data_IF_179660759484
#
_entry.id   IF_179660759484
#
_cell.length_a   1.000
_cell.length_b   1.000
_cell.length_c   1.000
_cell.angle_alpha   90.00
_cell.angle_beta   90.00
_cell.angle_gamma   90.00
#
_symmetry.space_group_name_H-M   'P 1'
#
loop_
_entity.id
_entity.type
_entity.pdbx_description
1 polymer ?
#
# COMPACT_ATOMS: atom_id res chain seq x y z
N UNK A 1 -9.85 42.99 33.76
CA UNK A 1 -10.12 43.03 32.14
C UNK A 1 -8.76 42.25 31.57
N UNK A 2 -7.62 41.93 31.84
CA UNK A 2 -7.01 40.87 30.98
C UNK A 2 -7.09 39.52 30.73
N UNK A 3 -8.12 38.69 31.25
CA UNK A 3 -8.22 37.88 31.07
C UNK A 3 -10.10 37.19 29.90
N UNK A 4 -10.65 37.99 29.64
CA UNK A 4 -11.72 38.01 28.73
C UNK A 4 -10.55 38.75 27.32
N UNK A 5 -9.84 38.98 26.89
CA UNK A 5 -9.17 39.59 25.58
C UNK A 5 -8.57 38.42 25.42
N UNK A 6 -7.55 37.70 26.36
CA UNK A 6 -7.05 36.35 26.19
C UNK A 6 -7.75 35.26 25.59
N UNK A 7 -9.28 34.96 26.49
CA UNK A 7 -10.14 33.80 25.92
C UNK A 7 -10.76 34.37 24.37
N UNK A 8 -11.41 35.60 23.92
CA UNK A 8 -11.48 36.01 22.90
C UNK A 8 -10.70 35.94 21.92
N UNK A 9 -9.36 35.64 21.80
CA UNK A 9 -8.19 35.33 20.76
C UNK A 9 -8.20 33.96 20.55
N UNK A 10 -8.18 33.43 22.06
CA UNK A 10 -8.56 31.73 22.16
C UNK A 10 -9.34 31.56 20.51
N UNK A 11 -10.22 31.95 21.55
CA UNK A 11 -11.38 31.38 20.56
C UNK A 11 -11.55 31.72 19.20
N UNK A 12 -11.31 33.29 19.10
CA UNK A 12 -11.25 33.32 17.40
C UNK A 12 -10.14 32.10 16.57
N UNK A 13 -8.55 32.01 17.30
CA UNK A 13 -7.76 30.94 16.90
C UNK A 13 -8.31 29.45 16.59
N UNK A 14 -9.20 29.17 17.71
CA UNK A 14 -9.93 27.93 17.68
C UNK A 14 -10.70 27.84 16.78
N UNK A 15 -11.93 28.85 15.96
CA UNK A 15 -12.73 28.82 15.10
C UNK A 15 -11.75 29.13 13.53
N UNK A 16 -10.65 29.48 13.51
CA UNK A 16 -10.12 30.15 12.52
C UNK A 16 -9.73 28.32 12.30
N UNK A 17 -9.18 27.54 13.11
CA UNK A 17 -8.12 26.23 13.09
C UNK A 17 -9.15 25.54 12.98
N UNK A 18 -10.38 25.64 13.25
CA UNK A 18 -11.97 24.57 12.65
C UNK A 18 -12.37 24.61 11.30
N UNK A 19 -12.18 26.21 10.96
CA UNK A 19 -12.87 26.48 9.62
C UNK A 19 -11.53 25.97 8.52
N UNK A 20 -10.33 26.21 8.62
CA UNK A 20 -9.07 25.56 7.90
C UNK A 20 -9.10 24.26 7.86
N UNK A 21 -9.28 23.25 9.13
CA UNK A 21 -9.71 21.69 9.17
C UNK A 21 -10.78 21.18 7.79
N UNK A 22 -11.98 22.44 8.11
CA UNK A 22 -13.27 21.60 7.54
C UNK A 22 -12.83 22.12 5.96
N UNK A 23 -11.95 23.10 5.82
CA UNK A 23 -12.07 23.38 4.09
C UNK A 23 -11.12 22.70 3.37
N UNK A 24 -10.39 22.00 3.99
CA UNK A 24 -9.45 20.73 3.84
C UNK A 24 -9.64 19.65 3.22
N UNK A 25 -11.68 19.47 3.93
CA UNK A 25 -11.85 18.00 3.58
C UNK A 25 -12.90 18.24 2.33
N UNK A 26 -12.56 16.82 1.42
CA UNK A 26 -13.58 16.51 -0.03
C UNK A 26 -15.01 16.34 1.29
N UNK A 27 -15.53 17.13 -0.14
CA UNK A 27 -17.36 17.03 0.48
C UNK A 27 -17.98 15.88 0.54
N UNK A 28 -18.60 15.70 1.29
CA UNK A 28 -19.18 14.31 1.19
C UNK A 28 -20.03 13.85 -0.42
N UNK A 29 -20.74 15.05 -0.84
CA UNK A 29 -21.01 15.27 -2.50
C UNK A 29 -19.34 14.52 -3.38
N UNK A 30 -18.53 14.77 -3.04
CA UNK A 30 -17.24 14.69 -3.93
C UNK A 30 -16.72 13.15 -3.20
N UNK A 31 -17.33 12.97 -2.06
CA UNK A 31 -16.80 11.44 -1.73
C UNK A 31 -17.71 10.44 -2.42
N UNK A 32 -18.70 10.95 -2.20
CA UNK A 32 -20.27 9.84 -2.46
C UNK A 32 -20.25 9.70 -4.42
N UNK A 33 -19.63 10.87 -4.83
CA UNK A 33 -18.97 10.62 -6.70
C UNK A 33 -18.49 9.69 -6.66
N UNK A 34 -16.78 9.50 -5.83
CA UNK A 34 -15.46 9.17 -6.00
C UNK A 34 -16.33 7.37 -5.68
N UNK A 35 -16.61 7.10 -4.76
CA UNK A 35 -17.30 5.72 -4.03
C UNK A 35 -18.20 5.46 -5.74
N UNK A 36 -19.42 6.12 -6.21
CA UNK A 36 -20.64 5.58 -6.98
C UNK A 36 -19.59 5.17 -8.38
N UNK A 37 -18.14 6.21 -9.05
CA UNK A 37 -17.60 5.75 -10.36
C UNK A 37 -16.69 4.68 -9.45
N UNK A 38 -16.00 4.05 -8.40
CA UNK A 38 -15.23 3.21 -8.01
C UNK A 38 -16.14 2.04 -8.02
N UNK A 39 -17.21 2.33 -7.74
CA UNK A 39 -18.34 0.60 -7.69
C UNK A 39 -18.86 0.89 -9.37
N UNK A 40 -18.87 1.43 -10.26
CA UNK A 40 -19.29 1.36 -11.86
C UNK A 40 -18.21 0.38 -12.04
N UNK A 41 -16.73 1.18 -11.95
CA UNK A 41 -15.73 -0.02 -12.49
C UNK A 41 -15.72 -1.30 -11.70
N UNK A 42 -16.06 -1.34 -10.63
CA UNK A 42 -15.89 -2.75 -9.69
C UNK A 42 -16.98 -4.01 -11.02
N UNK A 43 -18.39 -2.87 -11.33
CA UNK A 43 -19.53 -3.73 -11.62
C UNK A 43 -19.05 -4.31 -13.44
N UNK A 44 -17.98 -3.34 -14.05
CA UNK A 44 -17.57 -4.12 -15.31
C UNK A 44 -16.80 -5.66 -15.24
N UNK A 45 -17.65 -6.52 -15.31
CA UNK A 45 -16.94 -7.99 -15.52
C UNK A 45 -16.19 -8.42 -16.37
N UNK A 46 -15.49 -7.64 -16.76
CA UNK A 46 -14.08 -7.79 -17.88
C UNK A 46 -12.69 -6.80 -17.50
N UNK A 47 -12.98 -6.54 -16.32
CA UNK A 47 -11.34 -6.28 -15.63
C UNK A 47 -10.65 -7.10 -14.99
N UNK A 48 -10.10 -8.11 -15.88
CA UNK A 48 -9.08 -8.89 -15.05
C UNK A 48 -7.96 -8.02 -14.46
N UNK A 49 -8.22 -8.35 -13.23
CA UNK A 49 -7.28 -7.72 -12.17
C UNK A 49 -6.24 -8.45 -11.92
N UNK A 50 -5.05 -7.94 -12.46
CA UNK A 50 -4.23 -9.65 -12.83
C UNK A 50 -3.46 -9.63 -11.31
N UNK A 51 -3.91 -8.93 -10.32
CA UNK A 51 -3.91 -9.84 -8.87
C UNK A 51 -5.17 -9.65 -8.26
N UNK A 52 -6.02 -10.27 -8.11
CA UNK A 52 -6.83 -10.88 -7.46
C UNK A 52 -7.29 -12.20 -6.72
N UNK A 53 -8.71 -12.70 -6.51
CA UNK A 53 -8.65 -14.29 -6.35
C UNK A 53 -9.07 -15.12 -7.08
N UNK A 54 -8.66 -14.81 -8.60
CA UNK A 54 -8.63 -15.85 -9.48
C UNK A 54 -7.83 -16.13 -10.22
N UNK A 55 -6.72 -15.53 -9.39
CA UNK A 55 -4.99 -16.07 -9.24
C UNK A 55 -4.68 -17.31 -9.27
N UNK A 56 -5.57 -18.02 -8.17
CA UNK A 56 -5.42 -19.30 -8.07
C UNK A 56 -4.26 -19.67 -6.82
N UNK A 57 -3.13 -19.00 -7.06
CA UNK A 57 -2.21 -18.99 -6.05
C UNK A 57 -1.85 -18.40 -4.46
N UNK A 58 -2.87 -17.48 -4.36
CA UNK A 58 -3.36 -17.00 -3.26
C UNK A 58 -1.73 -15.82 -2.77
N UNK A 59 -1.07 -15.73 -3.68
CA UNK A 59 -0.36 -14.26 -3.97
C UNK A 59 -0.88 -12.95 -3.83
N UNK A 60 -2.32 -12.95 -4.28
CA UNK A 60 -3.27 -11.83 -4.28
C UNK A 60 -3.10 -11.40 -2.62
N UNK A 61 -3.45 -12.23 -1.73
CA UNK A 61 -3.91 -11.96 -0.60
C UNK A 61 -2.39 -11.78 0.07
N UNK A 62 -1.04 -11.74 -0.28
CA UNK A 62 -0.26 -11.13 0.71
C UNK A 62 0.40 -9.83 0.32
N UNK A 63 0.07 -10.01 -1.60
CA UNK A 63 1.28 -8.92 -2.26
C UNK A 63 0.51 -7.31 -2.80
N UNK A 64 -1.33 -7.89 -3.03
CA UNK A 64 -2.18 -6.95 -3.57
C UNK A 64 -3.09 -6.38 -2.16
N UNK A 65 -3.80 -7.44 -1.87
CA UNK A 65 -5.23 -6.60 -1.13
C UNK A 65 -5.55 -7.47 0.35
N UNK A 66 -4.03 -8.09 0.87
CA UNK A 66 -3.93 -8.69 1.80
C UNK A 66 -3.61 -8.06 3.18
N UNK A 67 -4.46 -8.66 4.42
CA UNK A 67 -3.70 -7.75 5.45
C UNK A 67 -2.30 -7.80 5.99
N UNK A 68 -1.64 -8.82 5.39
CA UNK A 68 -0.03 -8.55 5.43
C UNK A 68 0.40 -7.84 4.93
N UNK A 69 0.17 -6.90 3.52
CA UNK A 69 0.98 -5.75 2.90
C UNK A 69 -0.18 -4.70 3.90
N UNK A 70 -1.32 -4.88 4.42
CA UNK A 70 -2.03 -3.82 4.79
C UNK A 70 -0.65 -3.54 6.04
N UNK A 71 -0.48 -4.39 6.92
CA UNK A 71 0.41 -4.24 8.44
C UNK A 71 1.64 -3.58 8.08
N UNK A 72 1.95 -4.59 7.02
CA UNK A 72 3.52 -3.88 6.39
C UNK A 72 3.58 -2.39 5.63
N UNK A 73 2.62 -1.49 5.50
CA UNK A 73 2.53 -0.28 5.12
C UNK A 73 2.02 0.61 6.21
N UNK A 74 0.88 0.14 6.93
CA UNK A 74 0.77 0.76 8.19
C UNK A 74 1.54 0.99 8.97
N UNK A 75 2.64 0.20 9.04
CA UNK A 75 3.93 0.34 10.30
C UNK A 75 4.98 0.74 9.52
N UNK A 76 4.69 0.96 8.57
CA UNK A 76 5.94 1.34 7.81
C UNK A 76 7.27 1.11 7.75
N UNK A 77 7.55 -0.26 7.64
CA UNK A 77 8.72 -1.11 8.07
C UNK A 77 9.53 -1.24 6.50
N UNK A 78 9.31 -0.78 5.13
CA UNK A 78 10.21 -0.64 4.40
C UNK A 78 10.39 0.90 3.57
N UNK A 79 11.31 0.95 3.20
CA UNK A 79 11.21 2.89 2.38
C UNK A 79 10.49 3.31 1.56
N UNK A 80 9.46 2.26 0.79
CA UNK A 80 8.32 2.37 -0.22
C UNK A 80 7.61 1.35 0.01
N UNK A 81 6.25 1.36 -0.42
CA UNK A 81 5.64 0.33 -0.68
C UNK A 81 5.58 -0.78 -2.10
N UNK A 82 6.59 -0.63 -2.75
CA UNK A 82 7.25 -1.25 -3.99
C UNK A 82 8.62 -2.31 -3.15
N UNK A 83 9.28 -2.25 -1.98
CA UNK A 83 10.31 -2.82 -1.32
C UNK A 83 9.76 -4.24 -0.95
N UNK A 84 8.44 -4.05 -0.15
CA UNK A 84 7.83 -5.19 0.44
C UNK A 84 7.31 -6.50 -0.42
N UNK A 85 7.02 -5.82 -1.84
CA UNK A 85 6.07 -6.53 -2.87
C UNK A 85 7.55 -7.52 -3.36
N UNK A 86 8.84 -6.92 -3.45
CA UNK A 86 9.65 -7.29 -4.58
C UNK A 86 10.48 -8.37 -3.88
N UNK A 87 9.98 -8.52 -2.13
CA UNK A 87 10.46 -10.02 -1.93
C UNK A 87 9.72 -11.23 -1.96
N UNK A 88 10.52 -11.93 -2.47
CA UNK A 88 10.26 -13.30 -2.87
C UNK A 88 9.68 -14.75 -1.63
N UNK A 89 8.73 -15.39 -1.72
CA UNK A 89 8.35 -16.02 -0.35
C UNK A 89 8.98 -17.03 -0.11
N UNK A 90 9.48 -17.83 0.84
CA UNK A 90 10.68 -18.63 1.53
C UNK A 90 9.59 -19.61 1.38
N UNK A 91 8.13 -19.72 1.46
CA UNK A 91 7.28 -20.87 1.77
C UNK A 91 5.40 -20.81 0.88
N UNK A 92 5.14 -21.62 1.08
CA UNK A 92 3.47 -21.60 0.17
C UNK A 92 2.99 -20.36 0.68
N UNK A 93 1.83 -19.50 -0.02
CA UNK A 93 1.17 -18.51 0.35
C UNK A 93 0.37 -18.93 1.71
N UNK A 94 -0.38 -19.97 1.79
CA UNK A 94 -1.71 -20.82 2.62
C UNK A 94 -0.39 -21.06 3.64
N UNK A 95 0.24 -21.52 3.80
CA UNK A 95 1.21 -21.82 5.23
C UNK A 95 1.21 -20.52 5.59
N UNK A 96 2.03 -19.16 4.88
CA UNK A 96 2.39 -17.96 5.72
C UNK A 96 0.97 -17.05 5.96
N UNK A 97 -0.01 -17.35 5.05
CA UNK A 97 -1.55 -16.89 5.83
C UNK A 97 -1.74 -17.33 7.02
N UNK A 98 -1.68 -18.59 6.76
CA UNK A 98 -1.96 -19.62 8.09
C UNK A 98 -0.90 -19.14 9.64
N UNK A 99 0.54 -18.68 9.62
CA UNK A 99 1.21 -18.60 10.68
C UNK A 99 0.99 -16.79 10.73
N UNK A 100 0.48 -16.07 9.90
CA UNK A 100 0.63 -14.91 10.13
C UNK A 100 -0.93 -14.67 10.89
N UNK A 101 -1.85 -15.25 10.88
CA UNK A 101 -3.15 -15.08 10.97
C UNK A 101 -3.21 -15.90 12.37
N UNK A 102 -2.71 -16.52 12.81
CA UNK A 102 -2.56 -17.68 14.21
C UNK A 102 -1.24 -16.50 14.85
N UNK A 103 -0.12 -15.67 14.83
CA UNK A 103 0.51 -14.76 15.55
C UNK A 103 -0.21 -13.10 15.87
N UNK A 104 -1.01 -12.88 15.25
CA UNK A 104 -1.59 -11.51 14.79
C UNK A 104 -3.09 -11.32 14.47
N UNK A 105 -3.44 -12.71 14.16
CA UNK A 105 -5.30 -12.48 13.91
C UNK A 105 -6.37 -11.86 14.73
N UNK A 106 -5.67 -12.44 16.36
CA UNK A 106 -6.41 -11.33 17.09
C UNK A 106 -6.55 -9.79 17.15
N UNK A 107 -5.78 -9.50 16.99
CA UNK A 107 -5.31 -8.04 16.99
C UNK A 107 -5.37 -7.35 16.28
N UNK A 108 -5.99 -5.83 16.07
CA UNK A 108 -6.08 -4.92 15.00
C UNK A 108 -4.56 -4.53 14.62
N UNK A 109 -4.42 -4.05 13.09
CA UNK A 109 -3.50 -4.04 12.61
C UNK A 109 -2.40 -3.28 13.48
N UNK A 110 -3.10 -2.07 13.56
CA UNK A 110 -2.65 -0.89 14.37
C UNK A 110 -2.04 -0.99 15.62
N UNK A 111 -2.23 -2.21 16.18
CA UNK A 111 -1.80 -2.96 17.64
C UNK A 111 -0.73 -3.79 17.55
N UNK A 112 -0.18 -4.39 15.84
CA UNK A 112 0.51 -5.53 15.34
C UNK A 112 2.10 -4.45 16.34
N UNK A 113 2.37 -5.56 16.96
CA UNK A 113 4.28 -5.37 17.41
C UNK A 113 5.11 -5.01 16.23
N UNK A 114 5.66 -3.60 15.70
CA UNK A 114 6.73 -3.79 14.51
C UNK A 114 7.57 -4.49 14.65
N UNK A 115 8.35 -5.17 15.53
CA UNK A 115 9.32 -5.61 16.01
C UNK A 115 9.58 -7.08 15.39
N UNK A 116 7.82 -7.95 15.84
CA UNK A 116 7.42 -9.06 15.71
C UNK A 116 7.22 -8.66 14.13
N UNK A 117 6.52 -7.77 13.63
CA UNK A 117 6.11 -8.18 12.28
C UNK A 117 7.41 -7.93 11.57
N UNK A 118 8.29 -7.36 11.29
CA UNK A 118 10.17 -7.72 11.07
C UNK A 118 10.79 -8.91 11.36
N UNK A 119 10.22 -9.66 12.19
CA UNK A 119 10.75 -10.88 12.75
C UNK A 119 10.01 -12.19 12.00
N UNK A 120 8.76 -11.98 11.39
CA UNK A 120 7.58 -12.11 10.87
C UNK A 120 8.37 -12.24 9.11
N UNK A 121 8.59 -11.39 8.61
CA UNK A 121 9.44 -10.83 7.45
C UNK A 121 10.22 -11.31 7.05
N UNK A 122 11.18 -11.61 7.92
CA UNK A 122 12.88 -12.11 7.85
C UNK A 122 12.58 -13.66 7.57
N UNK A 123 11.45 -13.96 8.60
CA UNK A 123 11.24 -15.78 8.31
C UNK A 123 10.74 -16.21 7.37
N UNK A 124 9.34 -14.98 6.53
CA UNK A 124 8.91 -15.89 5.43
C UNK A 124 8.93 -14.76 4.13
N UNK A 125 9.53 -14.35 4.26
CA UNK A 125 10.22 -13.43 3.19
C UNK A 125 11.52 -13.06 2.80
N UNK A 126 12.13 -13.16 1.54
CA UNK A 126 13.26 -12.76 1.33
C UNK A 126 14.07 -11.95 1.09
N UNK A 127 15.17 -11.19 0.53
CA UNK A 127 15.08 -10.19 0.24
C UNK A 127 14.98 -9.64 -1.07
N UNK A 128 14.49 -8.46 -1.42
CA UNK A 128 13.98 -7.56 -2.51
C UNK A 128 14.76 -7.36 -3.57
N UNK A 129 13.94 -7.95 -4.61
CA UNK A 129 14.90 -7.98 -6.26
C UNK A 129 15.17 -9.60 -6.21
N UNK A 130 15.25 -10.95 -5.71
CA UNK A 130 15.48 -11.78 -5.71
C UNK A 130 14.45 -12.67 -6.38
N UNK A 131 13.32 -11.98 -6.49
CA UNK A 131 12.12 -12.61 -7.44
C UNK A 131 12.37 -13.28 -8.50
N UNK A 132 13.08 -12.88 -9.36
CA UNK A 132 13.78 -12.83 -10.35
C UNK A 132 15.03 -13.90 -10.46
N UNK A 133 15.37 -15.55 -11.32
CA UNK A 133 16.29 -15.65 -11.77
C UNK A 133 16.86 -15.07 -12.43
N UNK A 134 18.62 -15.57 -13.13
CA UNK A 134 19.23 -15.04 -13.52
C UNK A 134 19.19 -15.89 -14.77
N UNK A 135 18.79 -15.28 -15.96
CA UNK A 135 18.78 -16.11 -17.21
C UNK A 135 19.35 -15.88 -18.75
N UNK A 136 20.14 -16.30 -19.37
CA UNK A 136 20.24 -15.66 -20.45
C UNK A 136 19.17 -15.43 -21.54
N UNK A 137 18.87 -14.30 -22.15
CA UNK A 137 17.47 -14.22 -22.77
C UNK A 137 18.11 -14.16 -24.72
N UNK A 138 18.24 -15.01 -25.39
CA UNK A 138 18.44 -14.53 -26.44
C UNK A 138 18.11 -13.52 -27.45
N UNK A 139 19.53 -12.70 -28.24
CA UNK A 139 18.81 -11.33 -28.94
C UNK A 139 18.40 -10.60 -28.07
N UNK A 140 18.47 -10.24 -26.38
CA UNK A 140 18.23 -9.40 -25.66
C UNK A 140 19.75 -8.51 -25.61
N UNK A 141 18.79 -7.35 -25.94
CA UNK A 141 20.22 -6.30 -25.54
C UNK A 141 19.63 -5.04 -24.82
N UNK A 142 20.84 -4.53 -23.91
CA UNK A 142 20.70 -3.52 -23.01
C UNK A 142 19.47 -2.17 -23.37
N UNK A 143 19.54 -1.89 -24.22
CA UNK A 143 19.13 -0.74 -24.81
C UNK A 143 18.72 -0.66 -26.64
N UNK A 144 17.24 -1.76 -26.89
CA UNK A 144 16.69 -2.16 -28.30
C UNK A 144 16.50 -0.75 -29.29
N UNK A 145 16.82 -0.97 -30.42
CA UNK A 145 16.85 -0.28 -30.94
C UNK A 145 15.63 0.89 -30.96
N UNK A 146 14.57 0.30 -30.85
CA UNK A 146 13.41 1.29 -30.58
C UNK A 146 13.34 2.02 -29.10
N UNK A 147 13.86 1.34 -28.31
CA UNK A 147 14.19 1.82 -26.88
C UNK A 147 15.43 3.01 -27.19
N UNK A 148 16.16 3.29 -27.54
CA UNK A 148 17.11 3.95 -28.08
C UNK A 148 16.86 5.40 -28.56
N UNK A 149 15.24 5.43 -29.63
CA UNK A 149 15.07 6.19 -29.83
C UNK A 149 14.17 7.04 -29.15
N UNK A 150 13.80 6.54 -27.95
CA UNK A 150 13.30 7.60 -26.76
C UNK A 150 14.19 8.39 -26.67
N UNK A 151 13.74 9.87 -26.83
CA UNK A 151 14.65 10.99 -26.07
C UNK A 151 13.78 12.00 -25.01
N UNK A 152 14.40 12.18 -23.91
CA UNK A 152 13.81 13.07 -23.06
C UNK A 152 14.34 14.38 -24.18
N UNK A 153 13.03 15.72 -24.39
CA UNK A 153 12.55 16.40 -25.04
C UNK A 153 13.44 17.59 -24.13
N UNK A 154 13.83 17.72 -22.98
CA UNK A 154 14.06 18.53 -21.70
C UNK A 154 15.90 18.36 -21.71
N UNK A 155 16.66 17.41 -22.24
CA UNK A 155 17.85 17.12 -22.67
C UNK A 155 18.39 17.72 -24.01
#
# INVERSE_FOLDING_TARGET
MRSSIVHKHVLFIMAMLTRFVILSQPSLSELSKVIADIQKVKDKKDINNVCDETDGTGNWNIYCSGTILAAMNLHRLEVDSKTFVDRPLKADPQSILKEFEKQFGKLPLEKINAKKLVEFRKSFFGEPGMELKNCDILGWTKIPPKIARIKDKAL
#
